data_IF_417189930086
#
_entry.id   IF_417189930086
#
_cell.length_a   1.000
_cell.length_b   1.000
_cell.length_c   1.000
_cell.angle_alpha   90.00
_cell.angle_beta   90.00
_cell.angle_gamma   90.00
#
_symmetry.space_group_name_H-M   'P 1'
#
loop_
_entity.id
_entity.type
_entity.pdbx_description
1 polymer ?
#
# COMPACT_ATOMS: atom_id res chain seq x y z
N UNK A 1 11.73 -19.07 -4.27
CA UNK A 1 11.05 -17.51 -4.46
C UNK A 1 12.04 -16.74 -3.98
N UNK A 2 13.34 -17.06 -4.27
CA UNK A 2 14.56 -16.47 -3.60
C UNK A 2 14.73 -14.55 -4.39
N UNK A 3 14.32 -14.64 -5.29
CA UNK A 3 14.81 -13.13 -6.42
C UNK A 3 14.04 -12.31 -6.19
N UNK A 4 12.90 -12.53 -5.29
CA UNK A 4 11.83 -11.28 -5.19
C UNK A 4 11.70 -11.17 -3.60
N UNK A 5 12.40 -11.52 -3.21
CA UNK A 5 12.16 -11.57 -1.53
C UNK A 5 12.82 -10.32 -0.96
N UNK A 6 14.10 -9.45 -1.88
CA UNK A 6 14.49 -8.46 -1.87
C UNK A 6 13.80 -7.53 -2.01
N UNK A 7 12.93 -7.42 -2.65
CA UNK A 7 11.84 -6.29 -3.71
C UNK A 7 10.28 -6.37 -2.92
N UNK A 8 10.13 -7.52 -1.84
CA UNK A 8 8.87 -7.58 -1.16
C UNK A 8 9.44 -6.84 -0.01
N UNK A 9 10.53 -7.02 0.83
CA UNK A 9 10.89 -6.51 2.40
C UNK A 9 11.32 -5.16 1.83
N UNK A 10 12.15 -4.50 0.65
CA UNK A 10 11.90 -3.65 0.16
C UNK A 10 10.66 -2.45 -0.11
N UNK A 11 9.19 -3.12 -0.26
CA UNK A 11 8.11 -2.33 -0.31
C UNK A 11 7.35 -2.40 0.21
N UNK A 12 7.80 -2.80 1.94
CA UNK A 12 7.14 -2.54 3.24
C UNK A 12 7.76 -1.27 4.05
N UNK A 13 8.76 -0.54 3.37
CA UNK A 13 9.48 0.27 3.95
C UNK A 13 8.64 1.60 3.91
N UNK A 14 8.98 3.01 5.02
CA UNK A 14 8.79 4.13 4.68
C UNK A 14 9.06 4.84 3.36
N UNK A 15 10.11 4.55 2.78
CA UNK A 15 10.29 5.44 1.65
C UNK A 15 9.30 4.82 0.34
N UNK A 16 9.44 3.34 0.19
CA UNK A 16 8.63 2.66 -0.53
C UNK A 16 6.84 2.94 -0.61
N UNK A 17 6.59 3.30 0.70
CA UNK A 17 5.01 4.10 0.79
C UNK A 17 5.05 5.63 0.43
N UNK A 18 6.13 6.31 0.58
CA UNK A 18 6.14 7.66 0.08
C UNK A 18 6.44 7.81 -1.28
N UNK A 19 6.82 6.71 -2.07
CA UNK A 19 7.05 6.77 -3.33
C UNK A 19 6.16 6.41 -4.07
N UNK A 20 5.34 5.76 -3.43
CA UNK A 20 3.97 5.03 -4.09
C UNK A 20 2.80 6.47 -4.20
N UNK A 21 2.57 7.30 -3.16
CA UNK A 21 1.86 8.08 -2.67
C UNK A 21 2.60 8.89 -3.71
N UNK A 22 3.63 9.63 -3.74
CA UNK A 22 3.91 10.67 -4.60
C UNK A 22 3.64 10.05 -6.21
N UNK A 23 4.09 8.93 -6.85
CA UNK A 23 3.92 8.47 -7.90
C UNK A 23 2.21 8.68 -8.15
N UNK A 24 1.38 8.25 -7.33
CA UNK A 24 -0.04 8.32 -7.64
C UNK A 24 -0.40 9.58 -7.65
N UNK A 25 -0.05 10.84 -6.91
CA UNK A 25 -0.66 12.14 -7.02
C UNK A 25 -0.08 12.51 -8.42
N UNK A 26 1.04 12.33 -8.84
CA UNK A 26 1.86 12.95 -9.88
C UNK A 26 1.12 12.49 -11.20
N UNK A 27 0.46 10.67 -11.17
CA UNK A 27 -0.46 10.71 -12.05
C UNK A 27 -1.69 10.98 -12.26
N UNK A 28 -2.22 11.28 -11.27
CA UNK A 28 -3.49 12.41 -10.86
C UNK A 28 -3.91 13.22 -11.34
N UNK A 29 -2.21 14.07 -11.12
CA UNK A 29 -1.88 15.87 -11.38
C UNK A 29 -2.16 15.42 -13.19
N UNK A 30 -1.73 14.48 -13.62
CA UNK A 30 -1.73 14.82 -15.61
C UNK A 30 -2.91 14.02 -15.80
N UNK A 31 -4.40 13.80 -14.74
CA UNK A 31 -5.56 13.46 -15.21
C UNK A 31 -5.63 11.73 -15.77
N UNK A 32 -4.10 11.19 -15.21
CA UNK A 32 -4.36 9.67 -15.51
C UNK A 32 -4.50 9.16 -13.68
N UNK A 33 -5.32 8.25 -13.59
CA UNK A 33 -5.79 7.12 -12.61
C UNK A 33 -4.78 6.50 -11.79
N UNK A 34 -4.30 7.29 -11.32
CA UNK A 34 -2.88 6.48 -10.81
C UNK A 34 -2.81 5.77 -9.47
N UNK A 35 -3.92 5.52 -8.84
CA UNK A 35 -4.44 4.64 -8.01
C UNK A 35 -4.77 3.39 -8.85
N UNK A 36 -4.78 3.22 -9.71
CA UNK A 36 -5.26 1.49 -10.39
C UNK A 36 -3.92 1.39 -10.69
N UNK A 37 -2.86 1.99 -11.34
CA UNK A 37 -1.53 2.03 -11.57
C UNK A 37 -0.56 1.36 -10.56
N UNK A 38 -0.99 2.24 -9.24
CA UNK A 38 -0.15 1.87 -8.57
C UNK A 38 -0.60 0.33 -7.72
N UNK A 39 -2.03 0.07 -7.42
CA UNK A 39 -2.16 -0.58 -7.05
C UNK A 39 -2.12 -1.73 -7.52
N UNK A 40 -1.95 -1.78 -9.05
CA UNK A 40 -1.88 -2.56 -9.75
C UNK A 40 -0.39 -3.66 -9.83
N UNK A 41 0.29 -2.55 -9.83
CA UNK A 41 1.81 -2.81 -9.68
C UNK A 41 2.29 -3.15 -8.06
N UNK A 42 1.23 -2.80 -6.91
CA UNK A 42 1.79 -3.31 -5.75
C UNK A 42 1.03 -4.29 -5.10
N UNK A 43 -0.03 -4.67 -5.67
CA UNK A 43 -1.19 -5.98 -5.22
C UNK A 43 -0.30 -7.56 -5.01
N UNK A 44 1.00 -7.78 -5.41
CA UNK A 44 1.29 -9.24 -5.88
C UNK A 44 2.28 -8.99 -4.25
N UNK A 45 2.64 -7.72 -4.41
CA UNK A 45 3.67 -7.46 -2.91
C UNK A 45 2.47 -7.76 -1.37
N UNK A 46 1.41 -7.04 -1.87
CA UNK A 46 0.35 -6.93 -0.28
C UNK A 46 -0.30 -7.94 -0.49
N UNK A 47 0.20 -8.98 -1.37
CA UNK A 47 -0.55 -10.33 -1.27
C UNK A 47 0.57 -11.31 -0.57
N UNK A 48 1.13 -11.04 -1.06
CA UNK A 48 3.01 -11.64 -0.29
C UNK A 48 2.62 -11.15 1.03
N UNK A 49 2.68 -10.09 1.67
CA UNK A 49 2.53 -9.72 2.98
C UNK A 49 1.67 -10.12 4.10
N UNK A 50 0.32 -10.18 3.48
CA UNK A 50 -0.53 -10.65 3.61
C UNK A 50 -0.67 -12.04 3.94
N UNK A 51 -0.28 -12.56 3.44
CA UNK A 51 -0.23 -14.44 3.51
C UNK A 51 0.52 -14.47 4.73
N UNK A 52 1.96 -13.81 5.07
CA UNK A 52 2.59 -14.02 6.22
C UNK A 52 2.10 -13.66 7.35
N UNK A 53 1.47 -12.39 7.47
CA UNK A 53 0.68 -12.04 8.44
C UNK A 53 -0.45 -13.05 8.75
N UNK A 54 -1.26 -13.49 7.55
CA UNK A 54 -2.07 -14.70 8.18
C UNK A 54 -1.67 -15.87 8.82
N UNK A 55 -0.62 -16.21 8.21
CA UNK A 55 0.46 -17.54 9.01
C UNK A 55 0.42 -16.73 10.90
N UNK A 56 0.67 -15.81 11.23
CA UNK A 56 1.65 -15.10 12.00
C UNK A 56 0.47 -14.66 12.97
N UNK A 57 -0.89 -14.21 12.47
CA UNK A 57 -2.01 -14.17 13.39
C UNK A 57 -2.56 -15.49 13.77
N UNK A 58 -2.67 -16.66 12.89
CA UNK A 58 -3.13 -17.83 13.17
C UNK A 58 -2.32 -18.08 14.35
N UNK A 59 -0.71 -18.18 13.93
CA UNK A 59 0.56 -18.82 15.45
C UNK A 59 0.06 -17.99 16.49
N UNK A 60 -0.62 -16.58 16.41
CA UNK A 60 -0.83 -15.94 18.12
C UNK A 60 0.58 -15.31 17.99
N UNK A 61 1.33 -15.09 17.10
CA UNK A 61 2.44 -14.50 16.86
C UNK A 61 2.02 -12.65 16.32
N UNK A 62 3.01 -11.45 16.68
CA UNK A 62 3.36 -10.54 16.17
C UNK A 62 3.04 -10.14 14.57
N UNK A 63 1.82 -9.44 14.16
CA UNK A 63 2.04 -9.05 12.84
C UNK A 63 3.23 -8.22 11.90
N UNK A 64 3.78 -8.56 11.52
CA UNK A 64 5.03 -7.89 11.21
C UNK A 64 5.03 -7.12 9.73
N UNK A 65 4.23 -7.30 9.13
CA UNK A 65 3.68 -6.05 7.94
C UNK A 65 2.44 -5.08 7.99
N UNK A 66 2.96 -3.92 8.03
CA UNK A 66 2.28 -2.94 8.09
C UNK A 66 1.50 -2.17 6.88
N UNK A 67 2.47 -2.72 6.09
CA UNK A 67 2.21 -1.99 4.35
C UNK A 67 1.75 -3.01 3.73
N UNK A 68 0.06 -3.16 3.71
CA UNK A 68 -0.85 -4.13 3.15
C UNK A 68 -1.68 -3.42 2.65
N UNK A 69 -2.71 -3.77 1.64
CA UNK A 69 -3.75 -2.91 0.97
C UNK A 69 -4.67 -2.59 1.68
N UNK A 70 -4.82 -3.05 3.04
CA UNK A 70 -5.69 -2.47 4.11
C UNK A 70 -5.63 -0.96 4.32
N UNK A 71 -3.83 -0.76 4.31
CA UNK A 71 -3.16 0.57 4.95
C UNK A 71 -3.34 1.32 3.47
N UNK A 72 -3.38 1.03 2.43
CA UNK A 72 -3.72 2.04 1.26
C UNK A 72 -4.63 2.40 1.20
N UNK A 73 -5.92 1.81 1.14
CA UNK A 73 -6.85 1.80 1.00
C UNK A 73 -7.73 3.07 2.02
N UNK A 74 -7.84 2.14 3.33
CA UNK A 74 -7.83 2.96 4.43
C UNK A 74 -7.54 3.99 5.13
N UNK A 75 -5.98 4.31 5.07
CA UNK A 75 -5.41 5.29 5.37
C UNK A 75 -4.86 6.22 5.09
N UNK A 76 -4.64 5.73 3.14
CA UNK A 76 -3.78 7.11 2.47
C UNK A 76 -4.68 7.35 2.05
N UNK A 77 -5.91 6.46 1.08
CA UNK A 77 -6.98 7.03 -0.01
C UNK A 77 -8.23 7.78 0.84
N UNK A 78 -7.96 7.80 2.11
CA UNK A 78 -9.53 8.52 2.91
C UNK A 78 -10.43 9.10 2.36
N UNK A 79 -10.81 9.03 1.37
CA UNK A 79 -12.50 9.35 0.69
C UNK A 79 -11.60 9.39 -0.98
N UNK A 80 -11.36 9.07 -1.38
CA UNK A 80 -11.17 8.74 -2.71
C UNK A 80 -9.24 8.99 -3.26
N UNK A 81 -8.69 9.88 -3.16
CA UNK A 81 -7.64 10.61 -4.05
C UNK A 81 -7.18 11.16 -2.56
N UNK A 82 -6.73 10.30 -1.46
CA UNK A 82 -5.85 11.28 -0.23
C UNK A 82 -6.95 11.39 0.70
N UNK A 83 -7.16 12.29 1.30
CA UNK A 83 -8.01 13.02 2.29
C UNK A 83 -9.25 13.61 2.10
N UNK A 84 -9.30 13.62 0.77
CA UNK A 84 -10.99 13.76 0.58
C UNK A 84 -12.38 14.00 0.80
N UNK A 85 -12.63 13.43 1.82
CA UNK A 85 -13.46 13.78 2.60
C UNK A 85 -13.07 14.96 3.78
N UNK A 86 -12.57 14.66 4.25
CA UNK A 86 -11.45 15.37 5.78
C UNK A 86 -11.88 16.90 4.98
N UNK A 87 -11.47 17.52 3.47
CA UNK A 87 -12.04 18.74 3.07
C UNK A 87 -13.49 18.82 3.07
N UNK A 88 -14.36 18.27 3.38
CA UNK A 88 -15.76 19.08 3.07
C UNK A 88 -16.72 19.02 4.41
N UNK A 89 -15.91 18.75 5.31
CA UNK A 89 -16.40 18.42 6.62
C UNK A 89 -16.31 20.58 7.74
N UNK A 90 -15.82 20.95 6.92
CA UNK A 90 -15.28 22.39 7.36
C UNK A 90 -16.04 23.22 6.61
#
# INVERSE_FOLDING_TARGET
MSLVQPLVAASDTLPAVLLAVLVCQILWFAGIHGALIVTGIMNPFWMANLSVNQAAMAAGEAIPHIFVQGFWDHYLLIGGVGSTYHWLSY
#
